data_IF_967228759391
#
_entry.id   IF_967228759391
#
_cell.length_a   1.000
_cell.length_b   1.000
_cell.length_c   1.000
_cell.angle_alpha   90.00
_cell.angle_beta   90.00
_cell.angle_gamma   90.00
#
_symmetry.space_group_name_H-M   'P 1'
#
loop_
_entity.id
_entity.type
_entity.pdbx_description
1 polymer ?
#
# COMPACT_ATOMS: atom_id res chain seq x y z
N UNK A 1 18.94 1.19 -4.91
CA UNK A 1 18.45 -0.46 -5.69
C UNK A 1 18.99 -0.77 -7.07
N UNK A 2 18.00 0.48 -8.04
CA UNK A 2 18.75 0.38 -9.78
C UNK A 2 20.28 -0.31 -10.18
N UNK A 3 20.80 0.90 -9.49
CA UNK A 3 22.27 1.24 -9.70
C UNK A 3 23.20 -0.16 -9.28
N UNK A 4 22.65 -0.97 -8.12
CA UNK A 4 23.06 -2.24 -7.37
C UNK A 4 22.89 -3.63 -7.82
N UNK A 5 21.33 -3.65 -9.11
CA UNK A 5 20.71 -4.53 -9.50
C UNK A 5 19.72 -5.35 -8.23
N UNK A 6 19.02 -4.34 -7.37
CA UNK A 6 17.84 -4.72 -6.64
C UNK A 6 16.62 -4.48 -6.84
N UNK A 7 16.30 -4.86 -6.17
CA UNK A 7 14.87 -4.23 -6.29
C UNK A 7 13.86 -3.66 -4.98
N UNK A 8 12.71 -2.97 -4.88
CA UNK A 8 11.80 -2.12 -4.58
C UNK A 8 11.12 -2.93 -3.78
N UNK A 9 10.71 -2.49 -2.48
CA UNK A 9 9.47 -3.75 -1.46
C UNK A 9 8.57 -2.74 -0.88
N UNK A 10 8.28 -1.79 -1.34
CA UNK A 10 7.28 -0.95 -0.81
C UNK A 10 6.07 -1.83 0.33
N UNK A 11 5.54 -1.51 1.52
CA UNK A 11 4.36 -1.33 2.06
C UNK A 11 4.23 -0.08 1.69
N UNK A 12 3.26 -0.28 0.75
CA UNK A 12 2.57 1.44 0.16
C UNK A 12 1.58 1.66 0.41
N UNK A 13 1.35 3.33 -0.04
CA UNK A 13 0.46 4.12 0.13
C UNK A 13 -1.31 3.66 1.02
N UNK A 14 -1.42 2.56 0.05
CA UNK A 14 -3.14 2.03 0.23
C UNK A 14 -3.62 0.37 -0.14
N UNK A 15 -4.00 0.02 0.83
CA UNK A 15 -4.44 -1.40 0.29
C UNK A 15 -5.87 -1.16 0.51
N UNK A 16 -6.39 0.09 0.69
CA UNK A 16 -8.37 0.07 1.23
C UNK A 16 -8.21 1.05 -0.30
N UNK A 17 -9.36 1.40 0.16
CA UNK A 17 -9.90 2.91 -1.02
C UNK A 17 -9.27 2.82 -2.00
N UNK A 18 -8.08 3.69 -2.17
CA UNK A 18 -7.38 3.99 -3.15
C UNK A 18 -6.22 2.59 -3.43
N UNK A 19 -6.57 1.48 -3.11
CA UNK A 19 -5.57 0.46 -3.47
C UNK A 19 -4.74 0.56 -4.92
N UNK A 20 -6.40 0.23 -5.84
CA UNK A 20 -5.08 0.26 -7.39
C UNK A 20 -4.61 0.97 -7.94
N UNK A 21 -5.10 2.83 -7.73
CA UNK A 21 -3.86 3.51 -8.16
C UNK A 21 -2.29 3.69 -6.95
N UNK A 22 -2.70 3.22 -5.93
CA UNK A 22 -1.40 3.15 -4.90
C UNK A 22 -0.38 1.80 -5.75
N UNK A 23 -1.20 0.69 -6.58
CA UNK A 23 -0.58 -0.61 -7.44
C UNK A 23 0.54 0.33 -8.76
N UNK A 24 -0.66 1.02 -9.19
CA UNK A 24 -0.13 1.81 -10.47
C UNK A 24 1.30 2.44 -10.41
N UNK A 25 0.53 3.21 -9.09
CA UNK A 25 2.16 4.00 -8.66
C UNK A 25 3.55 3.31 -8.43
N UNK A 26 2.96 2.22 -7.37
CA UNK A 26 4.56 1.48 -7.68
C UNK A 26 4.90 1.04 -9.26
N UNK A 27 3.83 0.92 -9.47
CA UNK A 27 4.03 0.09 -11.02
C UNK A 27 5.08 1.15 -11.83
N UNK A 28 4.67 2.63 -11.95
CA UNK A 28 5.26 3.61 -12.76
C UNK A 28 6.30 4.27 -12.05
N UNK A 29 6.33 4.01 -10.73
CA UNK A 29 7.90 4.75 -10.03
C UNK A 29 8.57 3.41 -10.39
N UNK A 30 8.71 2.45 -9.94
CA UNK A 30 9.88 1.35 -10.37
C UNK A 30 10.12 1.04 -12.08
N UNK A 31 9.40 1.36 -12.94
CA UNK A 31 9.62 1.49 -14.27
C UNK A 31 10.38 2.75 -14.46
N UNK A 32 9.92 3.93 -13.87
CA UNK A 32 10.64 5.16 -14.17
C UNK A 32 12.24 5.14 -13.65
N UNK A 33 12.51 4.58 -12.27
CA UNK A 33 13.53 4.42 -11.47
C UNK A 33 14.45 3.65 -11.89
N UNK A 34 13.87 2.21 -13.12
CA UNK A 34 14.43 1.50 -13.38
C UNK A 34 15.34 0.34 -12.33
N UNK A 35 14.17 -0.21 -11.58
CA UNK A 35 14.35 -1.39 -10.70
C UNK A 35 13.18 -2.15 -10.72
N UNK A 36 13.64 -3.86 -10.65
CA UNK A 36 12.53 -4.52 -10.35
C UNK A 36 11.31 -4.04 -8.95
N UNK A 37 10.55 -4.48 -8.81
CA UNK A 37 9.25 -4.68 -8.13
C UNK A 37 8.89 -5.97 -7.53
N UNK A 38 9.14 -5.71 -5.65
CA UNK A 38 8.17 -6.84 -5.30
C UNK A 38 7.25 -6.32 -4.20
N UNK A 39 6.10 -6.29 -4.95
CA UNK A 39 4.64 -6.35 -4.13
C UNK A 39 4.40 -7.05 -3.00
N UNK A 40 4.57 -6.28 -1.73
CA UNK A 40 4.78 -7.22 0.01
C UNK A 40 3.30 -7.02 0.10
N UNK A 41 2.60 -8.62 0.40
CA UNK A 41 1.62 -9.04 0.75
C UNK A 41 0.35 -8.38 -0.23
N UNK A 42 0.13 -8.61 -1.31
CA UNK A 42 -0.41 -7.85 -2.41
C UNK A 42 -2.29 -8.50 -1.87
N UNK A 43 -2.72 -7.41 -1.84
CA UNK A 43 -4.20 -8.02 -1.34
C UNK A 43 -4.71 -6.51 -1.84
N UNK A 44 -6.64 -6.86 -1.46
CA UNK A 44 -7.42 -5.54 -1.29
C UNK A 44 -8.28 -6.17 -0.37
N UNK A 45 -7.64 -5.04 1.01
CA UNK A 45 -8.70 -5.08 1.86
C UNK A 45 -9.86 -3.79 1.57
N UNK A 46 -10.38 -4.14 2.64
CA UNK A 46 -12.05 -3.41 3.30
C UNK A 46 -13.00 -4.19 2.06
N UNK A 47 -14.42 -3.60 2.01
CA UNK A 47 -15.59 -3.56 1.40
C UNK A 47 -15.79 -2.87 0.07
N UNK A 48 -15.01 -2.00 0.05
CA UNK A 48 -14.54 -1.11 -1.04
C UNK A 48 -14.04 -1.85 -1.88
N UNK A 49 -13.27 -2.23 -1.76
CA UNK A 49 -12.74 -3.63 -2.88
C UNK A 49 -12.85 -4.90 -2.99
N UNK A 50 -14.20 -5.38 -2.81
CA UNK A 50 -14.80 -6.67 -2.84
C UNK A 50 -15.00 -6.87 -4.60
N UNK A 51 -14.72 -7.55 -4.77
CA UNK A 51 -14.52 -8.20 -6.39
C UNK A 51 -13.53 -7.25 -7.58
N UNK A 52 -12.61 -6.93 -6.64
CA UNK A 52 -11.59 -6.00 -7.73
C UNK A 52 -10.15 -6.65 -7.35
N UNK A 53 -10.09 -7.88 -7.27
CA UNK A 53 -8.80 -8.73 -7.58
C UNK A 53 -8.69 -8.92 -8.86
N UNK A 54 -9.30 -9.46 -9.61
CA UNK A 54 -9.50 -8.98 -11.38
C UNK A 54 -8.82 -7.93 -11.59
N UNK A 55 -9.08 -6.81 -11.29
CA UNK A 55 -8.49 -5.63 -11.87
C UNK A 55 -7.26 -5.36 -11.77
N UNK A 56 -6.64 -6.04 -10.44
CA UNK A 56 -5.66 -5.74 -9.33
C UNK A 56 -4.45 -6.87 -10.89
N UNK A 57 -4.93 -7.85 -11.02
CA UNK A 57 -4.21 -8.80 -11.70
C UNK A 57 -4.07 -7.73 -13.52
N UNK A 58 -5.09 -8.10 -13.81
CA UNK A 58 -5.47 -7.24 -14.96
C UNK A 58 -3.93 -6.14 -15.31
N UNK A 59 -4.38 -5.19 -14.69
CA UNK A 59 -2.81 -4.33 -14.06
C UNK A 59 -1.58 -4.63 -14.19
N UNK A 60 -1.61 -5.54 -12.98
CA UNK A 60 -0.15 -6.55 -13.63
C UNK A 60 0.32 -7.26 -14.59
N UNK A 61 -0.50 -8.06 -14.96
CA UNK A 61 -0.59 -8.47 -16.76
C UNK A 61 0.24 -7.71 -17.28
N UNK A 62 -0.65 -6.45 -17.55
CA UNK A 62 -0.16 -5.35 -18.44
C UNK A 62 0.78 -5.12 -18.36
N UNK A 63 1.16 -4.50 -16.86
CA UNK A 63 3.08 -4.40 -16.75
C UNK A 63 3.64 -5.50 -16.69
N UNK A 64 3.65 -6.61 -16.73
CA UNK A 64 4.59 -7.90 -16.93
C UNK A 64 4.33 -7.75 -18.42
N UNK A 65 3.42 -7.54 -18.89
CA UNK A 65 3.34 -7.62 -21.07
C UNK A 65 4.06 -6.69 -21.44
N UNK A 66 4.34 -5.48 -20.75
CA UNK A 66 5.24 -4.64 -21.17
C UNK A 66 6.63 -4.23 -20.48
N UNK A 67 6.76 -5.53 -20.24
CA UNK A 67 8.96 -5.86 -19.68
C UNK A 67 8.29 -5.31 -18.37
N UNK A 68 7.79 -4.77 -17.60
CA UNK A 68 8.17 -4.61 -16.22
C UNK A 68 8.66 -6.10 -15.28
N UNK A 69 9.74 -5.67 -14.62
CA UNK A 69 10.26 -6.75 -13.37
C UNK A 69 9.45 -7.00 -12.46
N UNK A 70 8.59 -7.38 -11.96
CA UNK A 70 7.62 -7.44 -10.93
C UNK A 70 7.39 -9.07 -10.75
N UNK A 71 7.59 -8.82 -9.03
CA UNK A 71 6.99 -9.86 -8.60
C UNK A 71 6.13 -9.78 -7.35
N UNK A 72 5.19 -10.64 -6.45
CA UNK A 72 4.51 -10.38 -5.39
C UNK A 72 4.50 -11.39 -4.20
N UNK A 73 4.04 -11.54 -3.27
CA UNK A 73 3.86 -11.89 -2.37
C UNK A 73 2.06 -11.99 -1.67
N UNK A 74 1.73 -13.35 -1.40
CA UNK A 74 0.46 -13.00 -0.66
C UNK A 74 0.50 -14.02 0.46
N UNK A 75 -1.00 -13.69 1.49
CA UNK A 75 -0.74 -14.74 2.72
C UNK A 75 -1.97 -15.37 2.22
N UNK A 76 -2.45 -16.91 3.11
CA UNK A 76 -3.79 -17.51 2.16
C UNK A 76 -4.56 -17.23 3.41
N UNK A 77 -4.69 -16.31 4.15
CA UNK A 77 -5.58 -16.00 5.03
C UNK A 77 -6.51 -14.31 4.52
N UNK A 78 -7.85 -14.14 5.31
CA UNK A 78 -8.56 -13.28 5.09
C UNK A 78 -8.12 -12.20 5.41
N UNK A 79 -7.59 -12.21 6.87
CA UNK A 79 -7.17 -11.41 7.49
C UNK A 79 -6.01 -10.93 7.95
N UNK A 80 -5.31 -9.79 7.69
CA UNK A 80 -3.88 -9.42 7.85
C UNK A 80 -3.78 -9.14 9.24
N UNK A 81 -2.73 -8.68 9.60
CA UNK A 81 -2.34 -8.39 10.82
C UNK A 81 -1.39 -7.44 11.28
N UNK A 82 -1.75 -6.05 11.83
CA UNK A 82 -0.64 -4.74 12.11
C UNK A 82 -1.08 -3.56 13.08
N UNK A 83 -0.40 -3.23 13.40
CA UNK A 83 -0.71 -2.10 14.57
C UNK A 83 -2.09 -1.38 14.60
N UNK A 84 -2.90 -1.14 15.61
CA UNK A 84 -4.14 -0.55 15.86
C UNK A 84 -4.16 1.37 14.89
N UNK A 85 -2.70 1.07 14.96
CA UNK A 85 -2.65 2.98 14.44
C UNK A 85 -2.41 3.14 12.82
N UNK A 86 -2.38 1.68 12.00
CA UNK A 86 -3.14 1.60 10.59
C UNK A 86 -4.32 1.87 10.08
N UNK A 87 -5.23 1.71 11.13
CA UNK A 87 -6.60 2.19 11.37
C UNK A 87 -7.00 4.26 10.59
N UNK A 88 -6.08 5.01 11.55
CA UNK A 88 -6.26 6.38 11.66
C UNK A 88 -5.82 7.03 10.38
N UNK A 89 -6.57 7.97 10.09
CA UNK A 89 -6.30 8.89 9.08
C UNK A 89 -4.92 8.95 8.70
N UNK A 90 -4.52 8.95 7.71
CA UNK A 90 -2.76 9.42 7.19
C UNK A 90 -2.16 10.78 7.85
N UNK A 91 -3.29 11.44 8.11
CA UNK A 91 -2.64 12.88 8.50
C UNK A 91 -2.59 12.80 10.20
N UNK A 92 -3.25 12.22 10.91
CA UNK A 92 -3.04 11.66 12.22
C UNK A 92 -2.34 10.76 12.44
N UNK A 93 -1.12 10.19 11.57
CA UNK A 93 -0.27 9.64 12.07
C UNK A 93 1.14 10.17 11.93
N UNK A 94 0.68 11.48 11.37
CA UNK A 94 1.96 12.42 11.27
C UNK A 94 2.61 12.52 12.15
N UNK A 95 4.26 12.72 12.07
CA UNK A 95 4.75 13.04 13.24
C UNK A 95 5.33 11.82 14.60
N UNK A 96 4.79 10.71 14.14
CA UNK A 96 5.11 9.53 14.87
C UNK A 96 4.30 9.41 16.40
N UNK A 97 4.68 8.45 17.01
CA UNK A 97 3.37 8.05 18.23
C UNK A 97 3.23 8.84 19.38
N UNK A 98 4.15 9.62 19.64
CA UNK A 98 3.78 10.62 20.62
C UNK A 98 2.72 11.82 20.20
N UNK A 99 3.49 12.30 18.74
CA UNK A 99 1.87 13.21 18.32
C UNK A 99 0.97 12.65 18.44
N UNK A 100 0.59 11.16 17.74
CA UNK A 100 -0.79 10.54 17.49
C UNK A 100 -1.40 10.69 18.69
N UNK A 101 -0.31 10.01 20.26
CA UNK A 101 -0.97 10.30 21.69
C UNK A 101 -1.78 11.82 21.64
N UNK A 102 -0.91 12.70 21.32
CA UNK A 102 -1.81 14.41 22.01
C UNK A 102 -2.83 14.50 20.91
N UNK A 103 -2.58 13.96 19.74
CA UNK A 103 -3.64 13.82 18.46
C UNK A 103 -5.49 13.45 19.16
N UNK A 104 -5.14 12.03 19.91
CA UNK A 104 -5.78 10.93 20.63
C UNK A 104 -6.22 11.91 21.70
N UNK A 105 -5.71 12.71 22.39
CA UNK A 105 -6.01 13.09 23.71
C UNK A 105 -6.73 14.31 23.69
N UNK A 106 -6.27 15.09 22.52
CA UNK A 106 -7.45 16.58 22.12
C UNK A 106 -8.63 16.14 21.57
N UNK A 107 -9.53 16.52 21.95
CA UNK A 107 -11.36 16.54 21.71
C UNK A 107 -11.07 16.57 20.51
N UNK A 108 -10.65 18.07 19.98
CA UNK A 108 -11.01 18.51 18.27
C UNK A 108 -10.39 17.48 17.36
N UNK A 109 -9.41 17.26 17.80
CA UNK A 109 -8.56 15.73 16.87
C UNK A 109 -9.26 15.14 16.96
N UNK A 110 -9.43 14.38 17.96
CA UNK A 110 -10.11 13.02 18.07
C UNK A 110 -11.11 12.98 17.42
N UNK A 111 -12.43 13.85 17.25
CA UNK A 111 -13.03 14.15 16.58
C UNK A 111 -13.01 13.90 15.09
N UNK A 112 -12.05 14.44 14.83
CA UNK A 112 -11.69 14.62 13.01
C UNK A 112 -10.93 13.26 12.80
N UNK A 113 -10.91 12.64 13.88
CA UNK A 113 -10.13 11.11 13.79
C UNK A 113 -11.29 9.76 13.60
N UNK A 114 -12.58 10.15 14.09
CA UNK A 114 -13.97 9.23 14.14
C UNK A 114 -14.30 9.15 13.12
#
# INVERSE_FOLDING_TARGET
VARHGGYYCPHHRSYGAGALEAYEEMVQLTRNAGCALHLAHATMNFGVNKGKAPDLLALLDGALAAGADISLDTYPYTPGCTTLVAMLPSWAGEGGPESVLTRLADPSSAEKIR
#
